data_IF_521926828242
#
_entry.id   IF_521926828242
#
_cell.length_a   1.000
_cell.length_b   1.000
_cell.length_c   1.000
_cell.angle_alpha   90.00
_cell.angle_beta   90.00
_cell.angle_gamma   90.00
#
_symmetry.space_group_name_H-M   'P 1'
#
loop_
_entity.id
_entity.type
_entity.pdbx_description
1 polymer ?
#
# COMPACT_ATOMS: atom_id res chain seq x y z
N UNK A 1 41.09 21.40 -14.08
CA UNK A 1 41.99 20.49 -13.89
C UNK A 1 41.63 20.61 -12.24
N UNK A 2 41.75 19.74 -11.66
CA UNK A 2 41.90 19.10 -10.27
C UNK A 2 40.47 18.39 -9.88
N UNK A 3 40.88 17.14 -9.50
CA UNK A 3 40.10 16.15 -9.08
C UNK A 3 40.47 16.08 -7.13
N UNK A 4 39.08 15.94 -6.38
CA UNK A 4 39.70 15.52 -5.18
C UNK A 4 38.16 14.96 -5.10
N UNK A 5 37.82 13.96 -4.02
CA UNK A 5 36.81 12.88 -3.77
C UNK A 5 36.13 12.82 -2.23
N UNK A 6 35.01 12.86 -2.28
CA UNK A 6 34.26 12.19 -1.20
C UNK A 6 32.97 11.19 -0.69
N UNK A 7 32.64 10.49 -0.74
CA UNK A 7 31.72 9.67 -0.01
C UNK A 7 30.37 10.04 0.00
N UNK A 8 28.97 9.13 -1.01
CA UNK A 8 28.77 7.66 -0.62
C UNK A 8 27.94 7.57 0.37
N UNK A 9 26.29 7.95 0.36
CA UNK A 9 25.29 7.11 0.75
C UNK A 9 24.68 7.37 0.37
N UNK A 10 23.74 6.99 -0.50
CA UNK A 10 22.76 5.97 -1.32
C UNK A 10 22.32 4.61 -0.80
N UNK A 11 21.54 4.24 -1.23
CA UNK A 11 20.33 2.68 -0.61
C UNK A 11 21.90 1.45 -0.34
N UNK A 12 22.87 1.41 0.14
CA UNK A 12 23.64 0.35 0.67
C UNK A 12 23.29 -0.30 1.58
N UNK A 13 22.36 -0.21 2.28
CA UNK A 13 21.89 -0.81 3.58
C UNK A 13 21.31 -2.05 3.18
N UNK A 14 20.30 -2.29 1.54
CA UNK A 14 19.22 -2.78 1.54
C UNK A 14 19.87 -4.05 0.71
N UNK A 15 20.71 -4.22 0.14
CA UNK A 15 22.14 -5.25 -0.77
C UNK A 15 22.81 -5.84 0.50
N UNK A 16 22.81 -5.08 1.25
CA UNK A 16 23.76 -6.08 2.70
C UNK A 16 23.04 -7.10 3.35
N UNK A 17 21.43 -6.70 3.91
CA UNK A 17 19.79 -7.87 4.61
C UNK A 17 19.81 -8.65 3.21
N UNK A 18 19.35 -8.52 2.05
CA UNK A 18 19.39 -9.58 0.95
C UNK A 18 20.22 -10.85 0.81
N UNK A 19 21.80 -10.30 0.95
CA UNK A 19 22.57 -11.16 0.96
C UNK A 19 22.54 -12.22 2.25
N UNK A 20 22.28 -11.77 3.04
CA UNK A 20 22.05 -12.88 4.62
C UNK A 20 20.47 -13.36 4.36
N UNK A 21 19.99 -13.17 3.94
CA UNK A 21 18.58 -13.90 3.70
C UNK A 21 18.94 -14.99 2.48
N UNK A 22 19.24 -14.74 1.75
CA UNK A 22 19.59 -15.34 0.78
C UNK A 22 20.82 -17.06 1.29
N UNK A 23 21.89 -16.18 2.10
CA UNK A 23 23.23 -17.37 2.80
C UNK A 23 22.13 -18.30 3.56
N UNK A 24 21.47 -17.64 4.38
CA UNK A 24 20.45 -18.64 5.00
C UNK A 24 19.99 -20.03 4.67
N UNK A 25 19.27 -19.83 3.33
CA UNK A 25 18.56 -20.74 2.38
C UNK A 25 19.46 -21.90 2.29
N UNK A 26 20.89 -21.27 1.99
CA UNK A 26 22.05 -22.16 1.59
C UNK A 26 22.29 -22.64 2.67
N UNK A 27 22.30 -22.78 4.18
CA UNK A 27 23.34 -23.02 5.04
C UNK A 27 21.89 -24.46 5.64
N UNK A 28 20.51 -24.19 5.33
CA UNK A 28 19.51 -25.07 5.27
C UNK A 28 19.34 -26.07 4.82
N UNK A 29 19.43 -26.18 3.60
CA UNK A 29 19.61 -26.99 2.61
C UNK A 29 20.65 -27.46 1.57
N UNK A 30 21.33 -28.49 1.83
CA UNK A 30 22.67 -28.37 1.00
C UNK A 30 22.41 -29.14 -0.37
N UNK A 31 21.20 -29.43 -0.78
CA UNK A 31 20.85 -30.71 -1.76
C UNK A 31 20.49 -29.83 -3.19
N UNK A 32 20.14 -28.06 -2.60
CA UNK A 32 19.71 -27.53 -3.64
C UNK A 32 21.44 -26.62 -4.29
N UNK A 33 22.45 -27.28 -3.59
CA UNK A 33 23.79 -26.29 -4.04
C UNK A 33 24.35 -27.19 -6.08
N UNK A 34 23.44 -28.10 -5.70
CA UNK A 34 23.78 -29.05 -7.56
C UNK A 34 22.87 -28.61 -8.58
N UNK A 35 21.77 -27.78 -8.50
CA UNK A 35 20.65 -27.03 -9.51
C UNK A 35 21.33 -24.83 -9.56
N UNK A 36 22.44 -24.85 -8.77
CA UNK A 36 22.51 -23.40 -8.43
C UNK A 36 23.12 -23.03 -9.94
N UNK A 37 24.66 -23.84 -10.08
CA UNK A 37 25.53 -23.88 -11.19
C UNK A 37 25.65 -24.87 -12.32
N UNK A 38 25.26 -25.50 -13.61
CA UNK A 38 25.65 -26.22 -14.18
C UNK A 38 25.83 -25.17 -15.51
N UNK A 39 27.95 -25.18 -15.51
CA UNK A 39 27.93 -24.58 -17.04
C UNK A 39 29.78 -24.52 -16.94
N UNK A 40 30.46 -25.72 -17.14
CA UNK A 40 31.44 -26.45 -17.51
C UNK A 40 32.53 -25.98 -15.94
N UNK A 41 33.09 -26.75 -15.58
CA UNK A 41 34.54 -26.78 -15.22
C UNK A 41 35.87 -26.59 -16.22
N UNK A 42 36.94 -27.03 -15.93
CA UNK A 42 37.61 -27.65 -14.71
C UNK A 42 38.84 -26.97 -14.05
N UNK A 43 39.97 -28.03 -13.38
CA UNK A 43 39.95 -28.37 -12.14
C UNK A 43 40.95 -27.75 -10.99
N UNK A 44 40.51 -28.43 -9.69
CA UNK A 44 41.62 -29.43 -8.99
C UNK A 44 42.90 -28.54 -8.28
N UNK A 45 43.24 -28.12 -7.15
CA UNK A 45 44.12 -28.65 -5.85
C UNK A 45 44.43 -27.12 -4.96
N UNK A 46 44.43 -27.18 -3.67
CA UNK A 46 44.77 -28.63 -2.41
C UNK A 46 44.71 -27.79 -0.95
N UNK A 47 45.13 -28.89 -0.54
CA UNK A 47 44.64 -28.66 1.13
C UNK A 47 45.52 -27.94 2.17
N UNK A 48 45.01 -27.63 3.22
CA UNK A 48 45.67 -27.52 4.50
C UNK A 48 45.37 -26.63 6.04
N UNK A 49 45.06 -27.39 6.46
CA UNK A 49 45.60 -26.98 8.37
C UNK A 49 45.34 -25.52 8.91
N UNK A 50 44.31 -25.94 9.97
CA UNK A 50 44.51 -25.15 11.45
C UNK A 50 45.81 -25.62 11.79
N UNK A 51 46.40 -24.66 13.14
CA UNK A 51 45.55 -23.92 14.37
C UNK A 51 45.72 -22.90 14.82
N UNK A 52 45.52 -22.48 15.77
CA UNK A 52 45.01 -23.22 17.82
C UNK A 52 44.65 -21.78 18.32
N UNK A 53 43.98 -22.47 19.22
CA UNK A 53 43.78 -21.15 20.38
C UNK A 53 44.75 -20.64 21.26
N UNK A 54 43.94 -19.63 21.75
CA UNK A 54 44.10 -19.29 23.35
C UNK A 54 43.34 -18.02 23.90
N UNK A 55 42.99 -17.82 24.38
CA UNK A 55 41.84 -16.98 25.35
C UNK A 55 42.58 -16.60 26.53
N UNK A 56 41.92 -15.82 27.39
CA UNK A 56 41.33 -14.42 27.56
C UNK A 56 42.22 -13.27 28.73
N UNK A 57 41.78 -12.50 29.09
CA UNK A 57 41.78 -11.62 29.78
C UNK A 57 41.68 -9.92 30.03
N UNK A 58 40.53 -9.33 30.38
CA UNK A 58 40.63 -7.86 31.49
C UNK A 58 39.52 -6.69 31.09
N UNK A 59 38.27 -7.06 31.96
CA UNK A 59 37.79 -6.06 32.24
C UNK A 59 37.82 -5.74 33.71
N UNK A 60 37.78 -4.44 34.45
CA UNK A 60 36.96 -4.06 35.05
C UNK A 60 36.63 -2.62 34.64
N UNK A 61 35.22 -2.34 35.18
CA UNK A 61 35.01 -1.03 35.53
C UNK A 61 34.33 0.72 35.18
N UNK A 62 33.62 0.71 35.45
CA UNK A 62 32.99 2.07 35.97
C UNK A 62 32.33 2.97 35.78
N UNK A 63 30.91 3.53 35.68
CA UNK A 63 30.04 5.16 35.67
C UNK A 63 29.05 4.80 35.41
N UNK A 64 28.46 5.18 36.28
CA UNK A 64 26.53 5.49 36.24
C UNK A 64 26.75 6.82 36.15
N UNK A 65 25.93 7.64 35.42
CA UNK A 65 25.37 8.72 35.91
C UNK A 65 23.71 9.04 34.93
N UNK A 66 22.76 9.32 35.85
CA UNK A 66 21.70 9.64 35.62
C UNK A 66 21.06 10.86 34.81
N UNK A 67 19.96 10.92 34.29
CA UNK A 67 18.92 11.78 34.37
C UNK A 67 18.62 12.94 32.91
N UNK A 68 17.11 12.34 32.69
CA UNK A 68 16.92 13.69 31.27
C UNK A 68 15.40 12.46 30.76
N UNK A 69 14.11 12.54 31.68
CA UNK A 69 13.09 11.94 31.14
C UNK A 69 12.82 13.12 29.81
N UNK A 70 12.40 12.23 28.24
CA UNK A 70 11.20 13.04 27.52
C UNK A 70 10.06 12.44 28.05
N UNK A 71 8.55 12.89 28.55
CA UNK A 71 7.61 13.03 28.65
C UNK A 71 6.62 13.27 26.99
N UNK A 72 6.45 12.49 25.93
CA UNK A 72 5.52 12.66 24.96
C UNK A 72 4.76 11.31 25.05
N UNK A 73 3.69 11.00 25.34
CA UNK A 73 2.53 10.47 24.67
C UNK A 73 2.05 10.30 23.69
N UNK A 74 1.56 9.31 22.94
CA UNK A 74 1.13 8.98 21.50
C UNK A 74 1.16 7.67 20.93
N UNK A 75 0.58 6.63 22.01
CA UNK A 75 0.47 5.59 20.97
C UNK A 75 -0.24 5.40 19.79
N UNK A 76 0.69 4.68 18.64
CA UNK A 76 0.10 4.60 17.41
C UNK A 76 0.85 3.23 17.03
N UNK A 77 0.45 2.54 15.64
CA UNK A 77 0.84 1.36 15.87
C UNK A 77 2.66 1.09 15.23
N UNK A 78 2.91 0.63 15.77
CA UNK A 78 4.79 0.17 14.88
C UNK A 78 4.84 -0.03 13.61
N UNK A 79 5.80 0.93 13.20
CA UNK A 79 6.78 0.82 12.07
C UNK A 79 7.37 -0.64 12.12
N UNK A 80 8.11 -1.33 11.26
CA UNK A 80 8.44 -2.60 10.97
C UNK A 80 10.49 -2.62 11.90
N UNK A 81 10.26 -1.50 12.60
CA UNK A 81 11.69 -1.70 13.56
C UNK A 81 11.60 -1.53 14.92
N UNK A 82 10.24 -1.60 14.83
CA UNK A 82 9.83 -1.64 16.38
C UNK A 82 9.68 -3.25 17.17
N UNK A 83 9.63 -4.34 16.31
CA UNK A 83 9.76 -5.62 16.86
C UNK A 83 11.00 -6.00 17.65
N UNK A 84 11.03 -6.68 18.95
CA UNK A 84 12.37 -6.99 19.21
C UNK A 84 12.13 -8.48 18.74
N UNK A 85 13.99 -8.65 18.38
CA UNK A 85 14.72 -9.40 17.92
C UNK A 85 14.18 -11.41 18.29
N UNK A 86 13.52 -11.56 19.15
CA UNK A 86 12.76 -12.79 19.62
C UNK A 86 11.72 -12.51 18.81
N UNK A 87 10.99 -11.31 18.56
CA UNK A 87 9.57 -11.75 17.92
C UNK A 87 9.95 -12.31 16.55
N UNK A 88 10.73 -11.37 16.06
CA UNK A 88 11.33 -12.09 14.27
C UNK A 88 12.10 -13.23 14.38
N UNK A 89 12.48 -14.04 14.96
CA UNK A 89 13.00 -15.02 15.43
C UNK A 89 11.77 -16.48 15.27
N UNK A 90 10.72 -16.19 15.87
CA UNK A 90 9.84 -16.70 16.14
C UNK A 90 9.03 -16.34 14.91
N UNK A 91 8.77 -15.68 13.95
CA UNK A 91 7.89 -15.68 13.12
C UNK A 91 9.04 -16.30 12.00
N UNK A 92 10.53 -15.95 11.80
CA UNK A 92 11.49 -16.76 11.21
C UNK A 92 11.35 -18.39 11.27
N UNK A 93 11.06 -18.91 12.72
CA UNK A 93 10.95 -20.36 12.81
C UNK A 93 9.40 -20.78 12.43
N UNK A 94 8.66 -20.05 12.21
CA UNK A 94 6.81 -20.63 11.68
C UNK A 94 7.38 -20.50 10.36
N UNK A 95 7.94 -19.88 9.60
CA UNK A 95 8.63 -19.63 7.98
C UNK A 95 9.26 -20.81 7.42
N UNK A 96 10.10 -21.37 8.03
CA UNK A 96 10.66 -22.22 8.14
C UNK A 96 9.72 -23.32 8.21
N UNK A 97 9.21 -23.98 9.18
CA UNK A 97 7.92 -25.20 9.32
C UNK A 97 7.19 -24.72 8.37
N UNK A 98 6.70 -24.18 8.10
CA UNK A 98 5.88 -23.73 6.55
C UNK A 98 6.71 -24.44 5.37
N UNK A 99 8.04 -24.05 4.81
CA UNK A 99 8.63 -23.90 3.86
C UNK A 99 9.05 -25.35 4.23
N UNK A 100 8.91 -26.22 5.12
CA UNK A 100 10.02 -27.12 5.18
C UNK A 100 8.77 -28.73 5.49
N UNK A 101 7.56 -28.21 4.89
CA UNK A 101 6.12 -28.82 5.40
C UNK A 101 6.26 -29.86 6.62
N UNK A 102 6.61 -29.05 7.66
CA UNK A 102 6.69 -29.15 8.79
C UNK A 102 5.11 -28.41 9.49
N UNK A 103 4.76 -27.56 8.75
CA UNK A 103 3.22 -27.21 9.13
C UNK A 103 2.65 -26.71 7.76
N UNK A 104 1.26 -26.84 7.78
CA UNK A 104 0.33 -26.95 6.29
C UNK A 104 0.47 -24.92 6.40
N UNK A 105 -0.46 -24.96 5.69
CA UNK A 105 -1.18 -23.61 5.04
C UNK A 105 -2.58 -23.24 6.25
N UNK A 106 -3.15 -24.37 5.99
CA UNK A 106 -4.51 -24.06 6.64
C UNK A 106 -4.10 -23.84 8.68
N UNK A 107 -2.76 -25.00 9.06
CA UNK A 107 -2.28 -24.69 10.22
C UNK A 107 -1.78 -23.45 10.33
N UNK A 108 -1.07 -22.99 9.70
CA UNK A 108 -0.52 -21.32 10.04
C UNK A 108 -1.68 -20.75 9.88
N UNK A 109 -2.78 -20.52 9.17
CA UNK A 109 -3.93 -20.29 9.23
C UNK A 109 -4.69 -20.29 10.68
N UNK A 110 -4.65 -21.21 11.06
CA UNK A 110 -5.47 -21.23 12.45
C UNK A 110 -4.82 -21.26 13.53
N UNK A 111 -3.46 -20.82 13.26
CA UNK A 111 -2.69 -20.39 14.82
C UNK A 111 -2.86 -18.83 14.60
N UNK A 112 -2.57 -18.22 13.25
CA UNK A 112 -2.55 -16.52 13.11
C UNK A 112 -3.58 -16.17 13.80
N UNK A 113 -5.10 -17.08 13.41
CA UNK A 113 -6.59 -16.72 13.78
C UNK A 113 -6.59 -16.52 14.82
N UNK A 114 -5.77 -17.38 16.19
CA UNK A 114 -5.98 -17.67 17.48
C UNK A 114 -4.95 -16.34 17.97
N UNK A 115 -4.02 -15.70 17.49
CA UNK A 115 -3.07 -14.94 17.65
C UNK A 115 -3.77 -13.75 17.37
N UNK A 116 -4.36 -13.41 16.51
CA UNK A 116 -5.01 -11.73 16.01
C UNK A 116 -6.06 -11.64 17.12
N UNK A 117 -6.88 -12.90 17.49
CA UNK A 117 -8.30 -12.86 18.72
C UNK A 117 -7.43 -12.62 19.72
N UNK A 118 -6.16 -13.03 19.98
CA UNK A 118 -5.33 -12.64 21.69
C UNK A 118 -5.41 -11.30 21.90
N UNK A 119 -4.93 -10.51 20.88
CA UNK A 119 -4.93 -9.19 20.53
C UNK A 119 -6.12 -8.40 20.54
N UNK A 120 -7.66 -8.90 20.41
CA UNK A 120 -8.78 -8.25 20.58
C UNK A 120 -9.13 -8.02 21.81
N UNK A 121 -8.71 -9.14 22.98
CA UNK A 121 -9.12 -9.26 24.14
C UNK A 121 -9.02 -8.05 25.03
N UNK A 122 -8.58 -6.59 24.89
CA UNK A 122 -8.49 -5.69 25.07
C UNK A 122 -6.87 -5.25 26.26
N UNK A 123 -6.29 -6.43 26.35
CA UNK A 123 -5.11 -5.83 27.67
C UNK A 123 -4.02 -4.41 26.60
N UNK A 124 -3.75 -3.61 27.41
CA UNK A 124 -3.18 -2.50 26.59
C UNK A 124 -1.53 -2.86 26.28
N UNK A 125 -1.20 -4.21 26.74
CA UNK A 125 -0.20 -4.24 25.91
C UNK A 125 -0.23 -5.59 24.78
N UNK A 126 -0.21 -5.08 23.57
CA UNK A 126 -0.53 -6.12 22.31
C UNK A 126 0.43 -7.43 22.89
N UNK A 127 -0.43 -8.53 22.77
CA UNK A 127 0.07 -9.83 23.72
C UNK A 127 1.63 -10.12 22.62
N UNK A 128 2.52 -10.78 23.25
CA UNK A 128 3.12 -11.33 21.98
C UNK A 128 2.93 -12.54 20.81
N UNK A 129 1.85 -13.35 21.01
CA UNK A 129 1.30 -13.84 20.39
C UNK A 129 0.58 -12.52 18.83
N UNK A 130 0.17 -11.47 19.76
CA UNK A 130 -0.53 -10.70 18.55
C UNK A 130 0.46 -10.09 17.72
N UNK A 131 1.48 -9.79 18.52
CA UNK A 131 2.72 -8.92 17.59
C UNK A 131 3.76 -9.93 16.72
N UNK A 132 3.55 -11.42 16.93
CA UNK A 132 3.97 -12.16 16.23
C UNK A 132 3.13 -12.04 14.78
N UNK A 133 1.72 -12.05 15.09
CA UNK A 133 0.41 -11.76 14.31
C UNK A 133 0.64 -11.16 12.94
N UNK A 134 1.17 -9.85 13.75
CA UNK A 134 1.47 -8.42 13.11
C UNK A 134 2.87 -8.53 12.00
N UNK A 135 3.66 -9.20 12.57
CA UNK A 135 5.05 -8.99 12.24
C UNK A 135 4.99 -10.17 11.16
N UNK A 136 4.18 -11.37 11.04
CA UNK A 136 3.86 -12.28 10.24
C UNK A 136 3.26 -11.63 9.16
N UNK A 137 2.02 -10.97 9.14
CA UNK A 137 1.12 -10.77 8.52
C UNK A 137 1.58 -9.46 7.51
N UNK A 138 2.34 -8.47 8.14
CA UNK A 138 2.92 -7.33 7.88
C UNK A 138 3.98 -7.69 6.95
N UNK A 139 4.74 -8.22 7.31
CA UNK A 139 6.42 -8.47 6.77
C UNK A 139 5.60 -9.58 5.50
N UNK A 140 4.60 -10.33 5.26
CA UNK A 140 4.46 -11.10 4.26
C UNK A 140 4.11 -11.23 2.97
N UNK A 141 3.32 -9.72 3.20
CA UNK A 141 2.58 -8.45 2.60
C UNK A 141 3.61 -7.70 1.62
N UNK A 142 4.24 -7.04 2.61
CA UNK A 142 5.66 -6.33 2.43
C UNK A 142 6.46 -6.65 1.44
N UNK A 143 7.02 -8.24 1.44
CA UNK A 143 7.76 -9.01 0.90
C UNK A 143 7.09 -9.18 -0.42
N UNK A 144 6.00 -8.86 -0.82
CA UNK A 144 5.68 -9.20 -2.30
C UNK A 144 6.46 -8.55 -3.36
N UNK A 145 7.06 -7.41 -2.91
CA UNK A 145 8.12 -6.92 -3.92
C UNK A 145 9.39 -7.73 -4.48
N UNK A 146 9.60 -8.89 -3.56
CA UNK A 146 10.93 -9.64 -4.02
C UNK A 146 10.02 -11.47 -4.44
N UNK A 147 8.95 -11.47 -4.75
CA UNK A 147 8.18 -12.54 -5.19
C UNK A 147 8.93 -13.06 -6.13
N UNK A 148 8.50 -12.34 -7.44
CA UNK A 148 9.42 -12.52 -8.42
C UNK A 148 11.05 -13.01 -8.88
N UNK A 149 11.58 -12.95 -7.54
CA UNK A 149 12.90 -13.95 -7.26
C UNK A 149 12.85 -14.97 -7.06
N UNK A 150 11.50 -15.21 -5.66
CA UNK A 150 11.70 -16.66 -5.17
C UNK A 150 11.61 -17.87 -6.06
N UNK A 151 12.26 -19.11 -5.57
CA UNK A 151 11.70 -20.60 -6.73
C UNK A 151 10.62 -20.98 -6.26
N UNK A 152 9.68 -21.28 -7.65
CA UNK A 152 8.01 -21.98 -7.76
C UNK A 152 7.58 -22.49 -7.00
N UNK A 153 8.20 -23.02 -6.52
CA UNK A 153 7.83 -24.49 -5.05
C UNK A 153 7.17 -23.37 -4.07
N UNK A 154 7.90 -22.99 -3.42
CA UNK A 154 7.89 -21.86 -1.92
C UNK A 154 7.14 -20.34 -2.58
N UNK A 155 6.78 -20.45 -4.06
CA UNK A 155 6.02 -19.16 -4.22
C UNK A 155 4.91 -19.76 -4.39
N UNK A 156 4.75 -21.55 -4.83
CA UNK A 156 3.16 -21.84 -4.67
C UNK A 156 2.93 -22.08 -2.90
N UNK A 157 3.40 -22.49 -2.00
CA UNK A 157 2.74 -22.44 -0.51
C UNK A 157 2.33 -20.94 -0.17
N UNK A 158 3.28 -19.48 -1.05
CA UNK A 158 3.05 -18.89 -0.61
C UNK A 158 1.81 -17.77 -1.34
N UNK A 159 1.66 -18.35 -2.54
CA UNK A 159 -0.03 -18.13 -3.25
C UNK A 159 -1.19 -18.00 -2.21
N UNK A 160 -0.75 -19.44 -1.87
CA UNK A 160 -1.83 -20.48 -1.00
C UNK A 160 -1.99 -19.94 0.14
N UNK A 161 -1.35 -19.44 0.93
CA UNK A 161 -1.49 -18.67 2.34
C UNK A 161 -1.68 -17.41 2.10
N UNK A 162 -1.13 -17.04 0.57
CA UNK A 162 -1.41 -15.17 0.67
C UNK A 162 -2.88 -15.25 0.61
N UNK A 163 -3.84 -16.04 -0.64
CA UNK A 163 -5.22 -15.85 -1.07
C UNK A 163 -5.80 -16.45 0.58
N UNK A 164 -5.03 -17.64 1.03
CA UNK A 164 -6.05 -17.61 3.03
C UNK A 164 -5.98 -16.12 3.88
N UNK A 165 -4.82 -15.80 3.87
CA UNK A 165 -5.21 -14.45 5.02
C UNK A 165 -6.09 -13.73 4.39
N UNK A 166 -6.49 -13.63 3.20
CA UNK A 166 -7.70 -12.54 2.37
C UNK A 166 -8.85 -13.14 3.13
N UNK A 167 -9.25 -14.71 3.14
CA UNK A 167 -10.28 -15.53 2.61
C UNK A 167 -10.16 -15.38 4.24
N UNK A 168 -10.08 -15.57 5.26
CA UNK A 168 -10.03 -15.36 6.40
C UNK A 168 -9.58 -14.62 7.64
N UNK A 169 -10.02 -12.72 6.82
CA UNK A 169 -9.90 -12.01 7.22
C UNK A 169 -8.85 -11.57 7.90
N UNK A 170 -7.37 -12.57 7.89
CA UNK A 170 -6.12 -12.36 9.05
C UNK A 170 -5.31 -10.81 7.98
N UNK A 171 -5.49 -10.28 6.64
CA UNK A 171 -5.43 -9.17 6.08
C UNK A 171 -6.50 -8.37 6.59
N UNK A 172 -6.40 -7.21 7.34
CA UNK A 172 -7.37 -6.26 7.34
C UNK A 172 -6.90 -5.17 7.15
N UNK A 173 -7.86 -4.17 6.66
CA UNK A 173 -7.83 -2.74 6.75
C UNK A 173 -6.91 -1.94 5.75
N UNK A 174 -5.90 -1.66 6.27
CA UNK A 174 -4.98 -1.14 5.09
C UNK A 174 -4.11 -2.55 4.25
N UNK A 175 -3.77 -3.69 5.07
CA UNK A 175 -2.94 -4.98 4.94
C UNK A 175 -3.55 -5.49 3.84
N UNK A 176 -5.23 -5.45 3.69
CA UNK A 176 -6.34 -5.90 2.99
C UNK A 176 -6.07 -5.16 1.66
N UNK A 177 -6.08 -3.97 1.57
CA UNK A 177 -6.06 -2.90 0.09
C UNK A 177 -4.56 -3.18 -0.68
N UNK A 178 -3.57 -3.76 0.49
CA UNK A 178 -2.09 -3.85 -0.37
C UNK A 178 -2.25 -4.97 -0.93
N UNK A 179 -2.89 -6.11 -0.16
CA UNK A 179 -2.99 -7.35 -0.51
C UNK A 179 -3.67 -7.91 -1.93
N UNK A 180 -4.77 -6.97 -1.81
CA UNK A 180 -5.71 -7.55 -3.08
C UNK A 180 -4.89 -6.77 -4.19
N UNK A 181 -3.67 -5.96 -3.79
CA UNK A 181 -3.22 -4.87 -5.25
C UNK A 181 -2.19 -5.59 -5.29
N UNK A 182 -1.57 -6.69 -4.47
CA UNK A 182 -0.43 -7.29 -4.72
C UNK A 182 -1.23 -8.56 -5.95
N UNK A 183 -2.36 -9.10 -5.63
CA UNK A 183 -3.18 -10.14 -6.21
C UNK A 183 -3.35 -9.78 -7.75
N UNK A 184 -3.88 -8.49 -7.92
CA UNK A 184 -4.74 -7.89 -8.97
C UNK A 184 -2.75 -7.85 -9.81
N UNK A 185 -1.92 -7.41 -9.12
CA UNK A 185 -0.73 -6.99 -9.77
C UNK A 185 0.10 -8.02 -10.38
N UNK A 186 -0.06 -8.89 -9.72
CA UNK A 186 0.24 -10.69 -9.92
C UNK A 186 -0.43 -10.87 -11.47
N UNK A 187 -1.60 -11.23 -11.34
CA UNK A 187 -2.35 -11.46 -12.03
C UNK A 187 -2.43 -10.78 -13.78
N UNK A 188 -1.36 -9.15 -13.90
CA UNK A 188 -1.25 -8.64 -14.45
C UNK A 188 0.27 -8.89 -15.56
N UNK A 189 0.77 -9.83 -14.80
CA UNK A 189 1.74 -10.41 -15.51
C UNK A 189 1.46 -11.15 -16.70
N UNK A 190 2.46 -11.57 -17.55
CA UNK A 190 2.10 -12.28 -18.57
C UNK A 190 1.61 -13.85 -18.49
N UNK A 191 0.80 -14.75 -18.81
CA UNK A 191 0.20 -15.59 -19.30
C UNK A 191 1.73 -16.73 -19.01
N UNK A 192 2.00 -17.35 -17.85
CA UNK A 192 2.86 -19.02 -18.00
C UNK A 192 3.46 -17.95 -17.13
N UNK A 193 3.96 -17.08 -16.38
CA UNK A 193 4.92 -16.35 -15.42
C UNK A 193 4.96 -17.02 -14.11
N UNK A 194 5.58 -17.51 -12.87
CA UNK A 194 5.39 -17.70 -11.71
C UNK A 194 4.55 -16.65 -11.33
N UNK A 195 4.62 -15.40 -11.22
CA UNK A 195 3.70 -14.09 -10.53
C UNK A 195 2.27 -14.28 -11.78
N UNK A 196 2.22 -14.88 -12.49
CA UNK A 196 0.67 -14.92 -13.26
C UNK A 196 0.02 -15.72 -12.46
N UNK A 197 1.25 -17.61 -12.15
CA UNK A 197 0.33 -18.25 -11.29
C UNK A 197 0.13 -18.01 -10.18
N UNK A 198 1.14 -17.46 -9.08
CA UNK A 198 0.55 -17.18 -8.05
C UNK A 198 -0.38 -16.25 -7.68
N UNK A 199 -0.89 -15.17 -8.63
CA UNK A 199 -1.93 -14.49 -9.08
C UNK A 199 -3.13 -15.45 -9.05
N UNK A 200 -3.27 -16.03 -9.91
CA UNK A 200 -4.40 -17.09 -10.20
C UNK A 200 -4.67 -18.04 -9.18
N UNK A 201 -3.15 -18.34 -8.41
CA UNK A 201 -3.43 -19.73 -7.04
C UNK A 201 -4.14 -18.54 -5.77
N UNK A 202 -3.45 -17.08 -5.55
CA UNK A 202 -4.13 -16.98 -4.87
C UNK A 202 -5.76 -16.29 -4.88
N UNK A 203 -6.30 -15.93 -5.70
CA UNK A 203 -7.49 -15.35 -6.11
C UNK A 203 -8.55 -16.26 -5.88
N UNK A 204 -7.68 -17.62 -6.24
CA UNK A 204 -8.52 -18.66 -6.09
C UNK A 204 -8.82 -19.48 -4.82
N UNK A 205 -8.00 -18.62 -3.62
CA UNK A 205 -8.45 -19.17 -2.28
C UNK A 205 -9.53 -18.32 -1.64
N UNK A 206 -9.60 -16.76 -2.20
CA UNK A 206 -10.74 -15.52 -2.10
C UNK A 206 -11.55 -15.77 -2.75
N UNK A 207 -12.01 -16.43 -3.77
CA UNK A 207 -12.73 -16.25 -5.07
C UNK A 207 -14.21 -15.99 -3.93
N UNK A 208 -14.71 -16.96 -3.09
CA UNK A 208 -15.89 -16.82 -2.44
C UNK A 208 -16.21 -15.11 -1.68
N UNK A 209 -15.24 -14.20 -1.73
CA UNK A 209 -15.67 -13.19 -0.66
C UNK A 209 -15.34 -11.82 -2.18
N UNK A 210 -15.43 -12.21 -3.04
CA UNK A 210 -15.05 -11.16 -4.79
C UNK A 210 -16.39 -10.56 -4.31
N UNK A 211 -17.75 -11.15 -4.05
CA UNK A 211 -18.76 -10.41 -3.83
C UNK A 211 -18.50 -9.22 -2.75
N UNK A 212 -17.94 -9.28 -1.43
CA UNK A 212 -17.53 -8.14 -0.95
C UNK A 212 -17.09 -6.84 -2.03
N UNK A 213 -15.87 -7.06 -2.74
CA UNK A 213 -15.83 -6.17 -3.35
C UNK A 213 -15.84 -5.99 -5.09
N UNK A 214 -16.91 -5.60 -5.43
CA UNK A 214 -17.44 -5.54 -6.84
C UNK A 214 -16.46 -5.13 -7.61
N UNK A 215 -15.83 -3.80 -7.32
CA UNK A 215 -15.34 -2.70 -7.74
C UNK A 215 -13.47 -3.41 -8.12
N UNK A 216 -13.25 -4.62 -6.87
CA UNK A 216 -12.12 -5.65 -7.21
C UNK A 216 -12.04 -6.40 -8.40
N UNK A 217 -13.23 -7.52 -8.65
CA UNK A 217 -14.13 -8.14 -9.44
C UNK A 217 -14.03 -7.39 -10.78
N UNK A 218 -14.34 -6.29 -10.64
CA UNK A 218 -14.51 -5.78 -12.03
C UNK A 218 -13.41 -5.24 -12.73
N UNK A 219 -12.14 -4.51 -12.14
CA UNK A 219 -10.62 -4.56 -12.09
C UNK A 219 -9.86 -6.00 -12.96
N UNK A 220 -10.36 -7.16 -11.86
CA UNK A 220 -9.91 -8.85 -12.65
C UNK A 220 -10.53 -8.44 -14.14
N UNK A 221 -11.52 -8.11 -14.26
CA UNK A 221 -12.49 -8.64 -16.01
C UNK A 221 -11.78 -7.72 -16.79
N UNK A 222 -11.36 -6.61 -16.34
CA UNK A 222 -10.18 -6.14 -17.23
C UNK A 222 -9.17 -6.35 -17.76
N UNK A 223 -8.38 -7.22 -16.96
CA UNK A 223 -7.23 -8.08 -17.36
C UNK A 223 -6.79 -8.50 -18.58
N UNK A 224 -6.35 -7.91 -19.91
CA UNK A 224 -6.05 -9.01 -20.99
C UNK A 224 -5.70 -10.13 -20.84
N UNK A 225 -6.00 -10.74 -21.57
CA UNK A 225 -5.71 -12.62 -21.88
C UNK A 225 -6.10 -13.48 -20.69
N UNK A 226 -6.62 -12.58 -19.70
CA UNK A 226 -6.90 -13.21 -18.00
C UNK A 226 -8.38 -14.68 -18.78
N UNK A 227 -8.84 -13.90 -19.45
CA UNK A 227 -10.16 -14.56 -20.19
C UNK A 227 -9.80 -15.59 -21.22
N UNK A 228 -8.80 -15.69 -21.89
CA UNK A 228 -7.36 -16.84 -22.69
C UNK A 228 -7.18 -17.78 -22.20
N UNK A 229 -6.28 -17.76 -21.03
CA UNK A 229 -5.93 -18.62 -20.22
C UNK A 229 -6.33 -19.11 -19.23
N UNK A 230 -7.02 -18.49 -18.72
CA UNK A 230 -7.93 -18.25 -17.11
C UNK A 230 -9.51 -18.71 -17.55
N UNK A 231 -10.32 -18.90 -18.68
CA UNK A 231 -11.89 -18.84 -18.59
C UNK A 231 -12.72 -19.27 -17.55
N UNK A 232 -12.36 -20.43 -16.57
CA UNK A 232 -13.22 -20.68 -15.68
C UNK A 232 -13.22 -19.92 -14.56
N UNK A 233 -12.20 -19.19 -14.21
CA UNK A 233 -11.80 -18.04 -13.31
C UNK A 233 -12.52 -16.48 -13.71
N UNK A 234 -12.45 -16.24 -14.70
CA UNK A 234 -13.20 -15.09 -15.24
C UNK A 234 -14.28 -15.55 -15.15
N UNK A 235 -15.22 -16.96 -15.35
CA UNK A 235 -16.43 -17.24 -15.38
C UNK A 235 -17.24 -16.92 -14.23
N UNK A 236 -15.97 -17.40 -13.22
CA UNK A 236 -16.30 -17.37 -11.34
C UNK A 236 -16.72 -15.94 -11.50
N UNK A 237 -15.63 -14.66 -11.27
CA UNK A 237 -15.74 -14.08 -10.91
C UNK A 237 -16.96 -13.13 -11.80
N UNK A 238 -17.05 -13.54 -12.85
CA UNK A 238 -18.26 -12.41 -13.50
C UNK A 238 -19.73 -13.27 -12.99
N UNK A 239 -20.11 -14.19 -12.58
CA UNK A 239 -21.08 -15.01 -11.48
C UNK A 239 -21.03 -14.54 -10.39
N UNK A 240 -19.91 -13.91 -9.60
CA UNK A 240 -20.51 -13.65 -8.05
C UNK A 240 -20.42 -11.79 -8.33
N UNK A 241 -19.90 -11.28 -9.23
CA UNK A 241 -20.02 -9.51 -8.99
C UNK A 241 -21.73 -9.76 -9.94
N UNK A 242 -22.52 -10.47 -10.65
CA UNK A 242 -23.54 -10.53 -11.29
C UNK A 242 -24.90 -11.48 -9.94
N UNK A 243 -24.07 -11.72 -9.24
CA UNK A 243 -24.55 -12.12 -7.83
C UNK A 243 -24.66 -11.19 -6.54
N UNK A 244 -23.76 -10.32 -6.76
CA UNK A 244 -23.65 -9.37 -5.84
C UNK A 244 -24.15 -7.85 -6.28
N UNK A 245 -24.81 -7.81 -7.54
CA UNK A 245 -25.74 -6.76 -8.71
C UNK A 245 -26.42 -7.40 -9.60
N UNK A 246 -27.39 -7.28 -9.72
CA UNK A 246 -28.39 -8.12 -11.00
C UNK A 246 -28.60 -7.43 -12.01
N UNK A 247 -27.90 -6.08 -11.71
CA UNK A 247 -28.16 -5.09 -12.51
C UNK A 247 -26.70 -4.75 -13.43
N UNK A 248 -25.82 -5.88 -13.57
CA UNK A 248 -24.45 -5.20 -14.09
C UNK A 248 -24.69 -5.75 -16.06
N UNK A 249 -25.65 -6.42 -16.25
CA UNK A 249 -25.30 -7.23 -17.57
C UNK A 249 -25.72 -6.45 -19.17
N UNK A 250 -25.64 -4.82 -18.64
CA UNK A 250 -25.77 -4.03 -19.61
C UNK A 250 -23.94 -3.51 -20.15
N UNK A 251 -23.60 -2.84 -21.04
CA UNK A 251 -22.64 -2.22 -21.59
C UNK A 251 -22.69 -1.29 -20.97
N UNK A 252 -21.37 -1.05 -20.47
CA UNK A 252 -21.30 0.64 -18.97
C UNK A 252 -21.28 1.69 -19.94
N UNK A 253 -22.41 2.42 -20.11
CA UNK A 253 -22.88 4.11 -20.55
C UNK A 253 -22.96 4.97 -19.16
N UNK A 254 -23.18 4.22 -18.22
CA UNK A 254 -23.83 4.69 -17.21
C UNK A 254 -23.95 4.46 -15.22
N UNK A 255 -22.91 3.61 -15.34
CA UNK A 255 -22.35 3.35 -14.07
C UNK A 255 -21.64 4.56 -13.05
N UNK A 256 -21.83 6.01 -13.74
CA UNK A 256 -21.44 7.01 -12.46
C UNK A 256 -22.28 7.77 -11.67
N UNK A 257 -23.46 6.96 -12.06
CA UNK A 257 -24.69 7.77 -10.96
C UNK A 257 -24.67 6.94 -9.63
N UNK A 258 -24.55 5.94 -9.57
CA UNK A 258 -24.75 5.24 -7.92
C UNK A 258 -23.02 5.32 -7.33
N UNK A 259 -22.37 6.18 -7.31
CA UNK A 259 -21.28 5.79 -5.75
C UNK A 259 -21.89 7.23 -5.44
N UNK A 260 -22.40 7.91 -5.61
CA UNK A 260 -23.00 9.24 -4.48
C UNK A 260 -24.18 8.37 -3.37
N UNK A 261 -23.50 8.44 -2.33
CA UNK A 261 -24.01 8.12 -1.10
C UNK A 261 -25.43 8.85 -0.95
N UNK A 262 -26.82 8.34 -0.73
CA UNK A 262 -28.20 8.57 -0.75
C UNK A 262 -27.81 10.46 -0.11
N UNK A 263 -27.36 10.99 -0.45
CA UNK A 263 -27.18 12.72 0.10
C UNK A 263 -27.36 13.59 -1.30
N UNK A 264 -27.99 14.43 -1.55
CA UNK A 264 -27.98 15.18 -3.08
C UNK A 264 -26.96 16.04 -2.76
N UNK A 265 -25.62 15.83 -3.62
CA UNK A 265 -24.63 16.28 -4.08
C UNK A 265 -24.91 17.96 -3.95
N UNK A 266 -24.09 18.57 -3.08
CA UNK A 266 -23.72 20.16 -3.58
C UNK A 266 -23.39 20.02 -4.68
N UNK A 267 -23.92 20.17 -5.78
CA UNK A 267 -23.47 20.32 -7.09
C UNK A 267 -22.69 21.30 -7.16
N UNK A 268 -21.26 21.44 -7.57
CA UNK A 268 -20.51 22.34 -8.21
C UNK A 268 -20.78 21.97 -9.49
N UNK A 269 -21.57 22.54 -10.39
CA UNK A 269 -21.85 22.52 -11.54
C UNK A 269 -20.70 22.31 -12.88
N UNK A 270 -20.58 20.59 -12.99
CA UNK A 270 -19.47 20.26 -14.31
C UNK A 270 -19.77 21.23 -15.34
N UNK A 271 -18.54 21.83 -16.21
CA UNK A 271 -18.76 23.10 -16.93
C UNK A 271 -19.42 22.88 -17.50
N UNK A 272 -20.12 23.61 -18.12
CA UNK A 272 -21.29 23.92 -19.33
C UNK A 272 -20.73 24.45 -20.54
N UNK A 273 -20.85 23.45 -21.57
CA UNK A 273 -20.66 23.88 -22.99
C UNK A 273 -19.13 23.69 -23.33
N UNK A 274 -18.76 22.17 -23.59
CA UNK A 274 -17.90 21.51 -24.53
C UNK A 274 -17.04 20.46 -23.79
N UNK A 275 -17.29 20.34 -22.18
CA UNK A 275 -16.05 19.37 -21.38
C UNK A 275 -16.77 17.70 -21.36
N UNK A 276 -17.29 17.63 -22.19
CA UNK A 276 -18.01 16.13 -22.08
C UNK A 276 -17.28 15.27 -22.90
N UNK A 277 -16.32 15.30 -23.58
CA UNK A 277 -15.34 14.59 -24.71
C UNK A 277 -14.54 15.31 -24.93
N UNK A 278 -12.80 15.04 -24.85
CA UNK A 278 -12.24 15.14 -25.74
C UNK A 278 -11.72 14.11 -26.35
N UNK A 279 -11.66 13.92 -27.79
CA UNK A 279 -12.14 12.33 -28.50
C UNK A 279 -12.65 11.27 -28.43
N UNK A 280 -14.02 11.82 -27.13
CA UNK A 280 -14.73 10.57 -27.08
C UNK A 280 -14.79 10.02 -25.46
N UNK A 281 -13.91 10.83 -24.98
CA UNK A 281 -13.01 10.12 -23.63
C UNK A 281 -13.98 11.08 -22.55
N UNK A 282 -14.24 10.57 -21.46
CA UNK A 282 -14.99 11.43 -20.42
C UNK A 282 -14.04 11.54 -19.23
N UNK A 283 -14.08 13.19 -19.14
CA UNK A 283 -12.95 13.48 -18.49
C UNK A 283 -12.82 13.45 -16.96
N UNK A 284 -14.39 13.23 -16.65
CA UNK A 284 -14.25 12.98 -15.29
C UNK A 284 -13.72 11.11 -15.03
N UNK A 285 -14.07 10.25 -15.71
CA UNK A 285 -13.73 9.29 -15.46
C UNK A 285 -12.42 8.95 -15.54
N UNK A 286 -11.69 9.87 -16.34
CA UNK A 286 -10.04 9.73 -16.44
C UNK A 286 -9.75 10.33 -15.25
N UNK A 287 -10.31 11.48 -14.45
CA UNK A 287 -9.80 12.12 -13.23
C UNK A 287 -9.59 11.25 -12.38
N UNK A 288 -10.58 10.44 -12.59
CA UNK A 288 -11.22 9.55 -11.31
C UNK A 288 -10.18 7.92 -11.60
N UNK A 289 -9.88 7.75 -12.70
CA UNK A 289 -9.19 6.27 -12.91
C UNK A 289 -7.81 6.63 -12.35
N UNK A 290 -7.13 7.75 -12.80
CA UNK A 290 -5.90 8.89 -12.02
C UNK A 290 -6.25 8.58 -10.26
N UNK A 291 -6.78 9.41 -10.30
CA UNK A 291 -6.80 9.73 -8.27
C UNK A 291 -6.68 8.48 -7.86
N UNK A 292 -7.28 7.38 -8.40
CA UNK A 292 -7.37 6.25 -7.97
C UNK A 292 -6.11 5.03 -7.97
N UNK A 293 -5.25 5.45 -9.06
CA UNK A 293 -4.48 4.31 -9.41
C UNK A 293 -2.89 4.90 -9.15
N UNK A 294 -2.88 6.79 -8.26
CA UNK A 294 -2.14 6.84 -8.64
C UNK A 294 -0.85 6.48 -7.25
N UNK A 295 -0.01 6.08 -7.22
CA UNK A 295 1.60 5.70 -6.34
C UNK A 295 2.75 6.48 -6.92
N UNK A 296 3.39 6.44 -5.59
CA UNK A 296 4.82 7.01 -6.07
C UNK A 296 5.79 6.76 -6.91
N UNK A 297 5.92 5.50 -7.43
CA UNK A 297 5.89 5.10 -8.26
C UNK A 297 5.69 5.25 -10.01
N UNK A 298 4.26 5.47 -10.04
CA UNK A 298 3.78 5.99 -11.19
C UNK A 298 3.69 7.68 -11.22
N UNK A 299 3.57 8.40 -10.50
CA UNK A 299 3.59 9.50 -9.77
C UNK A 299 3.66 11.13 -11.14
N UNK A 300 4.77 10.54 -11.36
CA UNK A 300 5.55 11.30 -13.12
C UNK A 300 4.54 11.31 -14.09
N UNK A 301 4.41 10.33 -14.28
CA UNK A 301 3.48 9.50 -15.40
C UNK A 301 2.03 10.00 -15.29
N UNK A 302 1.40 9.83 -14.40
CA UNK A 302 0.05 10.19 -13.59
C UNK A 302 -0.43 11.68 -13.74
N UNK A 303 0.66 12.73 -13.22
CA UNK A 303 1.12 13.92 -13.09
C UNK A 303 0.33 14.56 -14.77
N UNK A 304 1.76 14.02 -15.00
CA UNK A 304 1.52 14.33 -16.94
C UNK A 304 0.47 14.03 -17.70
N UNK A 305 -0.56 12.92 -17.32
CA UNK A 305 -1.47 12.51 -17.84
C UNK A 305 -2.83 13.63 -17.28
N UNK A 306 -2.79 13.82 -15.94
CA UNK A 306 -3.55 14.78 -15.00
C UNK A 306 -3.40 16.14 -15.75
N UNK A 307 -2.15 16.71 -16.23
CA UNK A 307 -2.40 17.71 -16.57
C UNK A 307 -2.98 18.31 -18.29
N UNK A 308 -2.38 17.33 -19.21
CA UNK A 308 -3.10 16.72 -20.10
C UNK A 308 -4.47 16.82 -20.42
N UNK A 309 -5.43 16.19 -19.30
CA UNK A 309 -7.03 16.10 -18.92
C UNK A 309 -7.28 17.31 -18.28
N UNK A 310 -6.35 17.84 -17.53
CA UNK A 310 -7.24 19.00 -16.70
C UNK A 310 -7.22 20.24 -17.38
N UNK A 311 -8.52 21.06 -18.12
CA UNK A 311 -8.56 22.11 -17.95
C UNK A 311 -8.39 23.50 -17.38
N UNK A 312 -8.52 24.71 -17.09
CA UNK A 312 -8.88 25.21 -16.01
C UNK A 312 -10.33 25.68 -15.71
N UNK A 313 -11.41 24.85 -16.95
CA UNK A 313 -12.65 25.05 -16.44
C UNK A 313 -12.46 23.81 -15.53
N UNK A 314 -12.39 22.67 -15.32
CA UNK A 314 -12.30 21.42 -14.63
C UNK A 314 -11.59 21.85 -13.55
N UNK A 315 -10.92 22.74 -13.20
CA UNK A 315 -9.84 23.06 -11.42
C UNK A 315 -11.30 23.26 -10.30
N UNK A 316 -12.42 23.38 -10.16
CA UNK A 316 -13.38 23.67 -9.71
C UNK A 316 -13.66 22.52 -9.01
N UNK A 317 -14.29 21.83 -9.65
CA UNK A 317 -15.10 20.05 -9.63
C UNK A 317 -13.70 19.14 -9.54
N UNK A 318 -12.43 19.77 -10.21
CA UNK A 318 -11.49 18.54 -9.69
C UNK A 318 -11.11 18.74 -7.84
N UNK A 319 -10.91 19.92 -7.80
CA UNK A 319 -10.19 20.93 -6.32
C UNK A 319 -11.39 20.45 -5.35
N UNK A 320 -13.05 20.17 -6.01
CA UNK A 320 -13.56 20.03 -4.87
C UNK A 320 -13.99 18.26 -4.69
N UNK A 321 -13.52 17.69 -5.77
CA UNK A 321 -13.92 15.90 -5.67
C UNK A 321 -12.80 15.43 -4.62
N UNK A 322 -10.97 16.35 -4.93
CA UNK A 322 -10.03 16.17 -4.40
C UNK A 322 -10.06 16.29 -2.77
N UNK A 323 -10.86 17.57 -2.35
CA UNK A 323 -11.34 17.74 -0.94
C UNK A 323 -12.06 17.32 -0.58
N UNK A 324 -13.15 17.19 -0.37
CA UNK A 324 -14.25 16.33 -0.27
C UNK A 324 -14.10 14.70 -0.27
N UNK A 325 -13.98 14.88 -1.17
CA UNK A 325 -13.89 12.77 -1.54
C UNK A 325 -12.86 11.95 -1.15
N UNK A 326 -11.38 12.49 -1.12
CA UNK A 326 -9.92 12.10 -0.81
C UNK A 326 -9.54 12.62 0.25
N UNK A 327 -9.63 13.72 0.51
CA UNK A 327 -8.12 14.31 1.66
C UNK A 327 -9.30 14.00 2.85
N UNK A 328 -10.02 14.73 2.56
CA UNK A 328 -11.31 14.42 4.15
C UNK A 328 -11.47 13.26 4.84
N UNK A 329 -11.13 11.98 3.87
CA UNK A 329 -11.54 10.49 4.19
C UNK A 329 -9.97 9.50 4.47
N UNK A 330 -9.13 10.16 3.54
CA UNK A 330 -8.14 9.34 3.56
C UNK A 330 -6.76 10.38 3.75
N UNK A 331 -6.57 10.40 5.23
CA UNK A 331 -4.85 11.49 5.44
C UNK A 331 -3.80 10.32 5.37
N UNK A 332 -3.87 9.19 5.34
CA UNK A 332 -2.65 8.47 4.79
C UNK A 332 -2.26 8.40 3.05
N UNK A 333 -2.89 9.09 2.40
CA UNK A 333 -2.40 9.65 0.82
C UNK A 333 -2.36 11.09 0.99
N UNK A 334 -2.50 12.13 2.18
CA UNK A 334 -2.26 13.26 1.62
C UNK A 334 -0.81 14.03 1.28
N UNK A 335 0.18 13.09 1.95
CA UNK A 335 1.66 13.41 1.33
C UNK A 335 1.66 13.03 0.13
N UNK A 336 0.94 11.98 -0.92
CA UNK A 336 0.57 11.38 -2.09
C UNK A 336 0.01 12.60 -3.08
N UNK A 337 -0.95 13.44 -2.27
CA UNK A 337 -2.01 14.09 -3.00
C UNK A 337 -1.22 15.32 -2.84
N UNK A 338 -0.25 15.98 -1.99
CA UNK A 338 0.51 17.11 -2.12
C UNK A 338 1.41 16.62 -3.16
N UNK A 339 2.64 15.69 -3.07
CA UNK A 339 3.16 15.02 -4.71
C UNK A 339 2.80 15.26 -5.81
N UNK A 340 1.74 14.80 -5.60
CA UNK A 340 1.11 15.28 -7.14
C UNK A 340 0.65 16.36 -7.96
N UNK A 341 0.11 17.06 -6.63
CA UNK A 341 -0.19 18.93 -7.12
C UNK A 341 1.33 19.20 -7.05
N UNK A 342 2.34 19.38 -6.48
CA UNK A 342 3.69 19.74 -6.93
C UNK A 342 4.16 19.16 -8.01
N UNK A 343 3.46 18.69 -8.53
CA UNK A 343 3.80 17.90 -9.98
C UNK A 343 3.28 18.74 -11.06
N UNK A 344 1.96 18.99 -10.75
CA UNK A 344 1.06 19.45 -11.65
C UNK A 344 1.09 20.80 -11.38
N UNK A 345 1.82 21.34 -10.59
CA UNK A 345 2.24 22.60 -10.56
C UNK A 345 3.24 23.10 -11.87
N UNK A 346 1.86 24.04 -12.91
CA UNK A 346 2.39 24.23 -14.24
C UNK A 346 2.94 25.39 -14.37
N UNK A 347 4.67 24.42 -14.26
CA UNK A 347 5.68 25.74 -13.66
C UNK A 347 6.11 26.63 -15.08
N UNK A 348 5.03 26.23 -16.42
CA UNK A 348 5.71 26.99 -17.84
C UNK A 348 4.22 27.35 -17.53
N UNK A 349 3.06 28.20 -16.60
CA UNK A 349 2.30 28.15 -16.55
C UNK A 349 2.02 29.00 -15.25
N UNK A 350 2.43 30.35 -14.83
CA UNK A 350 2.05 30.96 -13.45
C UNK A 350 0.62 31.39 -13.23
N UNK A 351 0.06 31.67 -13.87
CA UNK A 351 -1.32 31.99 -14.05
C UNK A 351 -2.51 30.88 -13.71
N UNK A 352 -1.88 29.93 -14.11
CA UNK A 352 -2.55 28.38 -14.06
C UNK A 352 -2.53 27.78 -12.76
N UNK A 353 -1.36 28.02 -12.19
CA UNK A 353 -0.70 27.71 -11.15
C UNK A 353 -1.78 28.40 -10.23
N UNK A 354 -1.51 29.93 -10.14
CA UNK A 354 -1.97 30.38 -9.33
C UNK A 354 -3.83 30.15 -9.29
N UNK A 355 -4.42 30.01 -10.44
CA UNK A 355 -6.16 29.60 -10.58
C UNK A 355 -5.97 28.45 -9.63
N UNK A 356 -5.23 27.36 -9.94
CA UNK A 356 -5.48 26.19 -9.26
C UNK A 356 -5.01 25.64 -7.71
N UNK A 357 -4.67 26.88 -7.37
CA UNK A 357 -3.85 26.61 -6.05
C UNK A 357 -5.13 27.22 -5.11
N UNK A 358 -5.93 28.66 -5.56
CA UNK A 358 -6.68 29.21 -5.32
C UNK A 358 -8.09 28.59 -5.36
N UNK A 359 -8.30 27.14 -6.10
CA UNK A 359 -9.45 27.01 -6.19
C UNK A 359 -9.13 25.72 -5.06
N UNK A 360 -8.11 25.24 -4.87
CA UNK A 360 -7.52 24.06 -4.09
C UNK A 360 -7.73 24.53 -2.36
N UNK A 361 -7.33 26.16 -2.28
CA UNK A 361 -7.39 26.59 -0.85
C UNK A 361 -8.64 26.64 -0.52
N UNK A 362 -9.48 27.33 -1.84
CA UNK A 362 -11.22 27.69 -1.35
C UNK A 362 -11.78 26.64 -0.94
N UNK A 363 -12.15 25.33 -1.46
CA UNK A 363 -12.52 24.05 -1.44
C UNK A 363 -11.87 23.57 -0.17
N UNK A 364 -10.93 23.83 0.06
CA UNK A 364 -9.94 23.27 1.62
C UNK A 364 -10.76 24.01 2.71
N UNK A 365 -10.96 25.47 2.73
CA UNK A 365 -11.73 26.06 3.48
C UNK A 365 -13.03 26.06 3.44
N UNK A 366 -14.11 25.72 1.99
CA UNK A 366 -15.30 25.65 2.33
C UNK A 366 -15.49 24.51 3.17
N UNK A 367 -14.75 23.26 2.63
CA UNK A 367 -14.94 21.86 3.30
C UNK A 367 -14.69 21.77 4.91
N UNK A 368 -13.98 22.75 5.65
CA UNK A 368 -13.48 22.82 7.24
C UNK A 368 -14.56 23.97 7.17
N UNK A 369 -15.19 24.74 6.86
CA UNK A 369 -16.16 25.16 7.30
C UNK A 369 -17.50 24.64 7.29
N UNK A 370 -17.58 24.02 6.53
CA UNK A 370 -18.73 23.09 6.27
C UNK A 370 -18.77 22.06 7.80
N UNK A 371 -17.85 21.48 8.11
CA UNK A 371 -17.83 20.76 9.47
C UNK A 371 -17.94 21.52 10.45
N UNK A 372 -16.94 22.30 10.57
CA UNK A 372 -17.27 23.59 11.88
C UNK A 372 -18.49 23.93 12.48
N UNK A 373 -19.50 24.00 11.05
CA UNK A 373 -20.74 24.45 11.40
C UNK A 373 -21.57 23.53 11.09
N UNK A 374 -21.55 22.61 11.34
CA UNK A 374 -21.94 21.56 11.32
C UNK A 374 -22.97 21.38 12.53
N UNK A 375 -23.77 20.77 12.85
CA UNK A 375 -25.27 20.42 13.80
C UNK A 375 -24.32 19.16 14.90
N UNK A 376 -23.86 18.38 13.36
CA UNK A 376 -23.61 16.74 13.76
C UNK A 376 -22.49 16.98 14.39
N UNK A 377 -21.09 18.03 14.21
CA UNK A 377 -19.76 17.86 14.63
C UNK A 377 -19.79 17.09 16.22
N UNK A 378 -20.29 18.09 17.40
CA UNK A 378 -20.08 17.26 18.84
C UNK A 378 -20.54 15.78 18.87
N UNK A 379 -21.34 14.84 17.87
CA UNK A 379 -21.93 13.86 17.94
C UNK A 379 -21.14 12.89 17.13
N UNK A 380 -21.11 13.26 15.89
CA UNK A 380 -20.75 12.06 14.70
C UNK A 380 -19.16 12.63 14.63
N UNK A 381 -18.33 10.90 15.28
CA UNK A 381 -16.79 10.88 15.42
C UNK A 381 -16.33 11.15 13.82
N UNK A 382 -17.42 10.86 12.66
CA UNK A 382 -16.93 10.45 11.12
C UNK A 382 -16.57 12.28 11.07
N UNK A 383 -17.35 13.14 11.44
CA UNK A 383 -17.05 14.42 10.78
C UNK A 383 -15.79 14.88 11.45
N UNK A 384 -15.63 15.04 13.27
CA UNK A 384 -14.91 15.10 13.78
C UNK A 384 -13.26 14.85 12.89
N UNK A 385 -13.34 13.18 12.63
CA UNK A 385 -12.02 12.84 11.72
C UNK A 385 -11.63 13.67 10.25
N UNK A 386 -12.81 14.30 9.93
CA UNK A 386 -12.91 14.28 8.44
C UNK A 386 -12.76 16.11 8.47
N UNK A 387 -12.64 16.47 9.59
CA UNK A 387 -12.14 17.95 9.62
C UNK A 387 -11.11 17.84 10.53
N UNK A 388 -10.53 16.91 11.06
CA UNK A 388 -9.12 16.99 11.76
C UNK A 388 -7.99 16.78 10.39
N UNK A 389 -8.44 15.55 9.29
CA UNK A 389 -7.88 15.59 8.33
C UNK A 389 -7.99 16.61 6.91
N UNK A 390 -8.70 17.52 7.18
CA UNK A 390 -8.59 18.67 6.29
C UNK A 390 -7.75 19.57 6.85
N UNK A 391 -8.08 20.00 8.31
CA UNK A 391 -6.90 20.74 8.97
C UNK A 391 -5.37 20.13 8.68
N UNK A 392 -5.09 18.91 8.47
CA UNK A 392 -4.11 18.29 8.19
C UNK A 392 -3.02 18.75 6.95
N UNK A 393 -4.14 18.58 6.40
CA UNK A 393 -4.13 18.84 4.46
C UNK A 393 -3.92 20.52 4.94
N UNK A 394 -4.48 21.46 5.42
CA UNK A 394 -4.60 22.73 5.49
C UNK A 394 -3.12 23.22 5.73
N UNK A 395 -2.86 22.31 6.72
CA UNK A 395 -0.93 22.46 7.27
C UNK A 395 -0.20 22.60 6.34
N UNK A 396 -0.51 21.06 5.34
CA UNK A 396 0.47 20.59 4.41
C UNK A 396 0.59 21.52 3.32
N UNK A 397 -0.70 22.09 2.90
CA UNK A 397 -0.60 23.00 1.51
C UNK A 397 -0.44 24.11 2.03
N UNK A 398 -0.41 24.59 3.15
CA UNK A 398 -0.19 26.35 3.48
C UNK A 398 1.05 26.62 4.28
N UNK A 399 1.23 26.10 5.44
CA UNK A 399 2.41 26.18 6.93
C UNK A 399 3.44 25.74 6.24
N UNK A 400 3.34 24.48 5.79
CA UNK A 400 4.74 23.94 5.16
C UNK A 400 5.26 24.18 3.99
N UNK A 401 4.16 24.66 3.19
CA UNK A 401 5.05 25.80 2.07
C UNK A 401 5.11 27.35 2.31
N UNK A 402 5.34 27.68 3.72
CA UNK A 402 5.63 28.80 3.94
C UNK A 402 4.29 30.13 3.92
N UNK A 403 3.13 29.44 3.44
CA UNK A 403 1.99 30.11 2.94
C UNK A 403 0.76 30.69 3.95
N UNK A 404 0.82 32.29 4.46
CA UNK A 404 -0.01 32.12 5.43
C UNK A 404 -1.47 31.83 4.89
N UNK A 405 -2.32 31.71 6.33
CA UNK A 405 -3.72 31.45 6.85
C UNK A 405 -3.73 32.40 7.38
N UNK A 406 -4.66 33.27 6.34
CA UNK A 406 -5.35 34.71 6.48
C UNK A 406 -6.49 34.46 7.54
N UNK A 407 -6.83 35.35 8.46
CA UNK A 407 -7.67 35.27 9.25
C UNK A 407 -9.22 35.79 8.50
N UNK A 408 -9.46 36.14 7.55
CA UNK A 408 -10.61 36.56 6.56
C UNK A 408 -11.39 35.06 6.05
N UNK A 409 -10.41 34.05 5.68
CA UNK A 409 -10.60 32.85 5.28
C UNK A 409 -10.65 31.80 6.59
N UNK A 410 -10.01 31.84 8.18
CA UNK A 410 -10.45 30.92 8.77
C UNK A 410 -10.08 31.66 10.20
N UNK A 411 -11.07 31.26 11.12
CA UNK A 411 -9.94 32.24 12.37
C UNK A 411 -10.12 31.11 13.48
N UNK A 412 -8.84 30.90 13.56
CA UNK A 412 -8.10 30.06 14.10
C UNK A 412 -7.80 30.05 15.97
N UNK A 413 -8.22 31.83 16.37
CA UNK A 413 -8.21 32.73 17.53
C UNK A 413 -9.06 32.94 17.63
#
# INVERSE_FOLDING_TARGET
>A
MRQSSALHTGPVAYQRRFKQTCAACVHVFPQLAQYAFDGDGPPVAGSAKLPGTLDPAGAPDGGAASGGEYADGGGAAGTPSEFSGDIENECNAYWQKLYQNEMTVPEIVRMLQRFQKAGDAGDAVASREFKIYQCMVFGFVDEYKFYREWPEKQLLLTSELFGALIQHSLATDRVLGVALRCVLDALRHPPGTKMFRFGVDALSQFRTRLAEWPQYGALILQIPDLAKHEPELVQFVRSELERASPSAAHPPSDVLASLHGSGKPDRVPLPGRGGGSRGGHNIQDTILFIMNNVTFDNLDMHAADLVNTLDQDWFPWFCHYLVSKRVSQEPNFHGLYNALIDRLAYHQHPALTRLFSRNLLYETYACINKYLNSENILVAPTERSHLKNLGMWLGQITLAKDIPIKHRHLSLK
#
